data_IF_126972957855
#
_entry.id   IF_126972957855
#
_cell.length_a   1.000
_cell.length_b   1.000
_cell.length_c   1.000
_cell.angle_alpha   90.00
_cell.angle_beta   90.00
_cell.angle_gamma   90.00
#
_symmetry.space_group_name_H-M   'P 1'
#
loop_
_entity.id
_entity.type
_entity.pdbx_description
1 polymer ?
#
# COMPACT_ATOMS: atom_id res chain seq x y z
N UNK A 1 13.79 12.80 10.86
CA UNK A 1 12.98 12.14 10.21
C UNK A 1 12.51 10.91 10.47
N UNK A 2 11.43 10.53 11.07
CA UNK A 2 10.70 8.89 11.10
C UNK A 2 10.28 8.06 9.85
N UNK A 3 10.42 6.95 10.06
CA UNK A 3 9.89 6.23 8.79
C UNK A 3 8.94 5.10 9.25
N UNK A 4 7.82 5.21 8.41
CA UNK A 4 6.87 4.50 8.63
C UNK A 4 6.33 3.48 7.88
N UNK A 5 6.18 2.29 8.55
CA UNK A 5 5.47 0.84 7.14
C UNK A 5 3.70 0.84 7.29
N UNK A 6 3.38 1.53 6.43
CA UNK A 6 1.74 1.36 6.89
C UNK A 6 1.17 0.18 6.17
N UNK A 7 0.84 -0.80 6.87
CA UNK A 7 0.59 -2.14 6.58
C UNK A 7 -0.82 -2.42 6.34
N UNK A 8 -1.81 -2.37 5.47
CA UNK A 8 -3.24 -2.16 5.15
C UNK A 8 -3.64 -3.68 4.59
N UNK A 9 -4.41 -3.92 5.78
CA UNK A 9 -5.25 -5.02 5.48
C UNK A 9 -6.77 -5.19 4.95
N UNK A 10 -7.51 -3.63 5.21
CA UNK A 10 -8.47 -3.47 5.45
C UNK A 10 -9.11 -3.40 3.67
N UNK A 11 -9.96 -3.91 3.17
CA UNK A 11 -10.42 -3.79 1.75
C UNK A 11 -11.89 -2.32 1.52
N UNK A 12 -11.93 -1.91 3.01
CA UNK A 12 -13.13 -1.02 2.71
C UNK A 12 -12.60 0.41 2.02
N UNK A 13 -13.22 0.92 1.11
CA UNK A 13 -12.44 2.17 0.36
C UNK A 13 -12.41 3.49 1.64
N UNK A 14 -13.35 3.25 2.20
CA UNK A 14 -13.99 4.38 3.49
C UNK A 14 -12.66 4.54 4.91
N UNK A 15 -12.20 2.83 4.81
CA UNK A 15 -10.91 3.36 5.54
C UNK A 15 -9.87 3.24 4.77
N UNK A 16 -9.36 2.95 3.64
CA UNK A 16 -8.49 3.18 3.07
C UNK A 16 -8.01 4.66 2.14
N UNK A 17 -9.33 5.54 2.15
CA UNK A 17 -8.60 6.95 2.07
C UNK A 17 -8.03 7.57 3.10
N UNK A 18 -7.75 7.14 4.79
CA UNK A 18 -7.29 7.45 6.01
C UNK A 18 -5.99 7.09 5.58
N UNK A 19 -5.50 5.95 5.12
CA UNK A 19 -4.10 5.70 4.63
C UNK A 19 -3.48 6.31 3.77
N UNK A 20 -4.20 7.00 2.40
CA UNK A 20 -3.60 7.78 1.56
C UNK A 20 -3.02 9.39 1.85
N UNK A 21 -4.38 9.69 2.72
CA UNK A 21 -4.27 11.02 3.31
C UNK A 21 -2.72 11.10 4.75
N UNK A 22 -2.98 9.98 5.37
CA UNK A 22 -1.39 9.91 6.73
C UNK A 22 -0.69 9.83 5.29
N UNK A 23 -0.38 9.20 4.17
CA UNK A 23 0.71 9.05 3.70
C UNK A 23 1.08 10.26 3.14
N UNK A 24 -0.03 11.32 2.61
CA UNK A 24 0.66 12.32 2.28
C UNK A 24 0.75 13.09 3.07
N UNK A 25 0.19 13.27 3.95
CA UNK A 25 0.49 14.42 5.12
C UNK A 25 1.90 13.58 5.64
N UNK A 26 2.07 12.38 6.07
CA UNK A 26 3.67 12.14 6.57
C UNK A 26 4.89 12.31 5.78
N UNK A 27 4.70 12.64 4.18
CA UNK A 27 5.17 12.47 2.92
C UNK A 27 6.09 14.56 3.02
N UNK A 28 4.51 14.90 3.46
CA UNK A 28 4.55 16.57 3.51
C UNK A 28 5.32 17.04 4.59
N UNK A 29 5.59 16.68 5.80
CA UNK A 29 6.34 17.26 7.31
C UNK A 29 7.43 16.41 7.03
N UNK A 30 8.26 15.32 5.80
CA UNK A 30 9.00 15.16 5.69
C UNK A 30 9.76 13.45 6.66
N UNK A 31 8.71 13.03 6.68
CA UNK A 31 9.03 11.71 7.09
C UNK A 31 8.99 10.24 5.65
N UNK A 32 9.27 9.33 5.89
CA UNK A 32 9.63 8.49 5.13
C UNK A 32 7.93 7.17 5.34
N UNK A 33 7.10 7.78 4.88
CA UNK A 33 5.86 6.66 4.84
C UNK A 33 5.93 5.77 3.58
N UNK A 34 5.45 4.85 3.77
CA UNK A 34 5.65 3.61 2.61
C UNK A 34 4.36 2.70 3.26
N UNK A 35 3.73 2.43 1.66
CA UNK A 35 2.35 1.76 2.01
C UNK A 35 2.62 0.80 1.69
N UNK A 36 2.28 -0.35 2.19
CA UNK A 36 1.99 -1.89 1.65
C UNK A 36 0.65 -2.29 2.25
N UNK A 37 0.15 -2.80 1.05
CA UNK A 37 -0.60 -3.53 0.55
C UNK A 37 -1.18 -4.99 0.73
N UNK A 38 -1.65 -5.62 1.94
CA UNK A 38 -2.27 -7.15 2.24
C UNK A 38 -3.31 -7.44 2.70
N UNK A 39 -3.83 -8.33 2.78
CA UNK A 39 -4.91 -9.15 2.67
C UNK A 39 -6.00 -8.43 1.75
N UNK A 40 -7.54 -8.18 2.74
CA UNK A 40 -8.31 -7.59 1.12
C UNK A 40 -8.22 -6.47 0.80
N UNK A 41 -7.12 -5.83 1.36
CA UNK A 41 -6.99 -4.14 0.63
C UNK A 41 -6.67 -3.93 -0.84
N UNK A 42 -6.02 -5.54 -1.38
CA UNK A 42 -5.78 -5.68 -2.69
C UNK A 42 -6.44 -5.71 -3.71
N UNK A 43 -7.95 -5.66 -3.32
CA UNK A 43 -8.54 -6.21 -4.09
C UNK A 43 -9.35 -4.58 -4.64
N UNK A 44 -9.02 -3.97 -4.05
CA UNK A 44 -8.73 -2.12 -4.93
C UNK A 44 -8.10 -1.92 -5.19
N UNK A 45 -6.86 -2.81 -5.86
CA UNK A 45 -6.00 -2.33 -6.46
C UNK A 45 -6.10 -2.13 -8.15
N UNK A 46 -7.57 -2.81 -9.05
CA UNK A 46 -8.00 -2.62 -10.15
C UNK A 46 -8.91 -1.25 -9.66
N UNK A 47 -9.77 -0.87 -9.05
CA UNK A 47 -10.61 0.12 -8.69
C UNK A 47 -10.07 1.53 -8.10
N UNK A 48 -9.18 1.51 -7.90
CA UNK A 48 -8.60 2.89 -7.53
C UNK A 48 -7.57 3.26 -8.96
N UNK A 49 -7.25 2.93 -9.92
CA UNK A 49 -7.35 3.25 -11.19
C UNK A 49 -8.52 3.90 -12.18
N UNK A 50 -9.46 3.49 -11.89
CA UNK A 50 -10.98 3.55 -12.60
C UNK A 50 -10.75 5.42 -12.37
N UNK A 51 -11.48 6.30 -13.21
CA UNK A 51 -11.26 7.38 -13.33
C UNK A 51 -12.54 8.01 -12.47
N UNK A 52 -13.51 7.27 -12.79
CA UNK A 52 -14.80 7.49 -11.62
C UNK A 52 -15.00 7.16 -10.06
N UNK A 53 -13.74 6.65 -9.70
CA UNK A 53 -13.64 6.25 -8.44
C UNK A 53 -12.93 7.52 -7.79
N UNK A 54 -13.76 7.73 -7.02
CA UNK A 54 -13.26 8.87 -5.49
C UNK A 54 -11.88 8.89 -5.25
N UNK A 55 -11.08 7.79 -5.30
CA UNK A 55 -9.87 7.93 -4.28
C UNK A 55 -8.64 8.15 -5.24
N UNK A 56 -9.09 7.65 -6.89
CA UNK A 56 -8.41 8.07 -7.85
C UNK A 56 -7.26 9.15 -7.83
N UNK A 57 -7.37 10.35 -8.04
CA UNK A 57 -6.60 11.49 -7.57
C UNK A 57 -5.47 11.17 -6.40
N UNK A 58 -6.09 10.81 -5.10
CA UNK A 58 -5.44 10.76 -4.14
C UNK A 58 -4.35 8.77 -4.61
N UNK A 59 -4.55 8.28 -5.10
CA UNK A 59 -3.53 6.83 -5.16
C UNK A 59 -2.59 7.79 -6.47
N UNK A 60 -3.00 8.41 -7.39
CA UNK A 60 -2.17 8.99 -8.55
C UNK A 60 -1.11 9.37 -7.96
N UNK A 61 -1.64 10.39 -6.57
CA UNK A 61 -0.35 11.46 -6.22
C UNK A 61 0.39 10.06 -4.72
N UNK A 62 0.11 9.37 -4.64
CA UNK A 62 1.25 8.40 -3.61
C UNK A 62 1.80 7.82 -4.54
N UNK A 63 1.38 7.09 -5.64
CA UNK A 63 1.97 6.67 -6.82
C UNK A 63 3.06 7.55 -7.20
N UNK A 64 2.91 8.79 -7.08
CA UNK A 64 3.77 9.50 -8.05
C UNK A 64 4.88 10.13 -7.63
N UNK A 65 5.01 10.01 -5.75
CA UNK A 65 5.74 10.41 -5.11
C UNK A 65 6.18 9.52 -4.64
N UNK A 66 6.06 8.26 -4.86
CA UNK A 66 6.65 7.04 -4.27
C UNK A 66 6.38 6.48 -3.22
N UNK A 67 5.37 7.08 -2.49
CA UNK A 67 4.97 6.02 -1.56
C UNK A 67 4.79 5.26 -1.19
N UNK A 68 4.35 3.74 -2.47
CA UNK A 68 3.79 2.59 -2.60
C UNK A 68 5.05 1.81 -1.83
N UNK A 69 5.13 1.14 -1.55
CA UNK A 69 6.06 -0.08 -1.39
C UNK A 69 5.94 -1.03 -2.18
N UNK A 70 4.70 -1.69 -1.98
CA UNK A 70 3.90 -3.18 -2.41
C UNK A 70 2.89 -3.29 -2.32
N UNK A 71 2.71 -4.60 -2.85
CA UNK A 71 1.47 -5.14 -2.62
C UNK A 71 1.92 -7.01 -2.00
N UNK A 72 0.51 -7.46 -1.20
CA UNK A 72 1.34 -8.64 -1.09
C UNK A 72 1.20 -9.83 -2.05
N UNK A 73 2.03 -10.26 -2.55
CA UNK A 73 1.88 -11.28 -3.67
C UNK A 73 1.09 -12.68 -3.56
N UNK A 74 1.10 -13.49 -2.71
CA UNK A 74 0.09 -13.97 -1.85
C UNK A 74 -1.46 -13.81 -1.86
N UNK A 75 -1.56 -12.22 -1.13
CA UNK A 75 -3.07 -12.05 -1.17
C UNK A 75 -2.99 -11.53 -2.45
N UNK A 76 -2.17 -10.72 -3.73
CA UNK A 76 -2.76 -10.70 -4.92
C UNK A 76 -3.26 -11.61 -5.66
N UNK A 77 -2.73 -12.78 -5.42
CA UNK A 77 -2.61 -13.83 -6.68
C UNK A 77 -4.03 -14.73 -6.03
N UNK A 78 -4.55 -15.09 -4.60
CA UNK A 78 -5.78 -15.30 -4.30
C UNK A 78 -6.78 -14.78 -4.50
N UNK A 79 -6.50 -13.21 -3.98
CA UNK A 79 -8.21 -12.54 -4.53
C UNK A 79 -7.62 -12.21 -6.18
N UNK A 80 -7.02 -12.26 -6.97
CA UNK A 80 -7.72 -12.60 -8.36
C UNK A 80 -7.10 -11.16 -8.85
N UNK A 81 -6.51 -10.11 -8.18
CA UNK A 81 -5.39 -8.95 -8.57
C UNK A 81 -3.91 -8.72 -8.98
N UNK A 82 -3.39 -9.61 -8.99
CA UNK A 82 -1.83 -9.98 -9.10
C UNK A 82 -1.75 -9.10 -10.68
N UNK A 83 -2.25 -9.55 -11.92
CA UNK A 83 -2.14 -8.91 -12.97
C UNK A 83 -2.25 -7.65 -13.20
N UNK A 84 -3.25 -7.11 -12.26
CA UNK A 84 -3.72 -5.71 -11.91
C UNK A 84 -2.25 -5.18 -11.43
N UNK A 85 -1.96 -5.52 -10.12
CA UNK A 85 -0.80 -4.81 -9.77
C UNK A 85 0.97 -4.63 -10.94
N UNK A 86 0.77 -5.85 -11.05
CA UNK A 86 1.66 -5.89 -12.54
C UNK A 86 1.82 -4.83 -13.43
N UNK A 87 0.81 -4.69 -14.07
CA UNK A 87 0.37 -3.89 -14.92
C UNK A 87 0.31 -1.96 -14.27
N UNK A 88 -0.07 -1.93 -13.29
CA UNK A 88 0.55 -0.61 -12.55
C UNK A 88 1.97 -0.71 -12.24
N UNK A 89 2.75 -1.82 -12.39
CA UNK A 89 4.00 -1.51 -11.81
C UNK A 89 4.36 -1.50 -10.66
N UNK A 90 3.35 -1.84 -9.86
CA UNK A 90 3.86 -2.25 -8.07
C UNK A 90 4.53 -2.97 -7.62
N UNK A 91 5.60 -3.24 -6.94
CA UNK A 91 6.12 -3.89 -6.50
C UNK A 91 5.46 -5.31 -5.61
N UNK A 92 5.87 -6.51 -6.07
CA UNK A 92 5.40 -7.31 -5.49
C UNK A 92 6.08 -8.12 -4.14
N UNK A 93 5.79 -8.32 -3.01
CA UNK A 93 6.34 -8.21 -1.82
C UNK A 93 5.89 -9.68 -1.13
N UNK A 94 6.92 -10.59 -0.80
CA UNK A 94 6.93 -12.21 -0.80
C UNK A 94 8.07 -12.90 -0.04
N UNK A 95 8.34 -11.88 0.83
CA UNK A 95 9.84 -12.62 1.61
C UNK A 95 9.14 -13.61 2.75
N UNK A 96 8.07 -13.48 3.38
CA UNK A 96 7.70 -14.67 4.21
C UNK A 96 6.51 -15.19 3.58
N UNK A 97 6.93 -16.46 3.11
CA UNK A 97 5.94 -17.22 2.56
C UNK A 97 4.95 -17.13 1.06
N UNK A 98 5.31 -15.85 0.76
CA UNK A 98 4.85 -15.03 -0.14
C UNK A 98 4.12 -14.01 0.33
N UNK A 99 4.42 -13.59 1.36
CA UNK A 99 3.64 -12.30 1.96
C UNK A 99 4.58 -11.04 2.74
N UNK A 100 4.50 -10.38 2.69
CA UNK A 100 5.52 -9.37 3.21
C UNK A 100 5.78 -9.32 4.47
N UNK A 101 6.96 -9.46 4.89
CA UNK A 101 7.55 -9.21 6.85
C UNK A 101 7.63 -8.07 7.58
N UNK A 102 6.42 -8.07 8.40
CA UNK A 102 6.69 -6.97 9.28
C UNK A 102 8.46 -6.35 10.00
N UNK A 103 8.69 -8.14 10.22
CA UNK A 103 10.22 -7.70 10.92
C UNK A 103 11.16 -6.93 10.24
N UNK A 104 10.68 -7.21 8.55
CA UNK A 104 12.09 -6.64 7.54
C UNK A 104 11.78 -5.36 7.57
N UNK A 105 10.88 -4.25 7.99
CA UNK A 105 10.58 -2.95 8.20
C UNK A 105 11.19 -2.79 9.83
N UNK A 106 11.17 -3.26 10.64
CA UNK A 106 11.26 -3.18 11.68
C UNK A 106 12.62 -2.93 12.10
N UNK A 107 13.49 -3.98 11.00
CA UNK A 107 14.89 -3.97 11.52
C UNK A 107 15.37 -2.58 10.63
N UNK A 108 14.89 -2.06 9.34
CA UNK A 108 15.18 -1.28 8.82
C UNK A 108 14.65 0.22 9.44
N UNK A 109 14.23 0.14 10.97
CA UNK A 109 13.94 0.87 11.71
C UNK A 109 12.74 2.26 11.19
N UNK A 110 11.93 1.08 10.69
CA UNK A 110 10.19 1.64 10.53
C UNK A 110 9.43 1.32 11.83
N UNK A 111 8.52 2.69 12.24
CA UNK A 111 7.73 2.23 12.80
C UNK A 111 6.25 1.59 12.24
N UNK A 112 5.81 0.34 12.65
CA UNK A 112 4.32 -0.19 11.70
C UNK A 112 3.61 -0.09 12.33
N UNK A 113 2.67 0.70 11.30
CA UNK A 113 1.33 0.83 11.59
C UNK A 113 0.28 -0.01 11.16
N UNK A 114 -0.63 -0.52 11.49
CA UNK A 114 -1.96 -1.27 10.67
C UNK A 114 -3.26 -0.46 10.68
N UNK A 115 -3.60 -0.58 8.84
CA UNK A 115 -4.96 -0.46 8.83
C UNK A 115 -6.05 -1.58 8.80
#
# INVERSE_FOLDING_TARGET
MNKFALFVFNGDPMCFIHVLLNALEMKEKNHDPRIIMEGASVKLIPELVKAGNPLNMLWKKVIDQGLVEGVCKACSSKLGTLDDAKKQGLTLLDTMSGHPAMSDYRDKGFEIITF
#
